data_IF_552350269030
#
_entry.id   IF_552350269030
#
_cell.length_a   1.000
_cell.length_b   1.000
_cell.length_c   1.000
_cell.angle_alpha   90.00
_cell.angle_beta   90.00
_cell.angle_gamma   90.00
#
_symmetry.space_group_name_H-M   'P 1'
#
loop_
_entity.id
_entity.type
_entity.pdbx_description
1 polymer ?
#
# COMPACT_ATOMS: atom_id res chain seq x y z
N UNK A 1 -18.27 0.46 -14.10
CA UNK A 1 -16.87 0.21 -14.47
C UNK A 1 -15.99 0.74 -14.68
N UNK A 2 -14.58 0.41 -14.40
CA UNK A 2 -13.42 1.49 -15.32
C UNK A 2 -13.20 0.90 -15.87
N UNK A 3 -12.92 1.79 -17.39
CA UNK A 3 -12.37 1.09 -18.61
C UNK A 3 -11.14 1.49 -18.17
N UNK A 4 -10.32 0.69 -19.38
CA UNK A 4 -8.50 0.97 -19.57
C UNK A 4 -8.22 2.56 -19.92
N UNK A 5 -7.30 2.92 -19.63
CA UNK A 5 -6.46 4.16 -20.04
C UNK A 5 -6.86 4.73 -21.38
N UNK A 6 -7.40 5.85 -22.00
CA UNK A 6 -7.15 5.87 -23.31
C UNK A 6 -5.71 5.91 -23.91
N UNK A 7 -4.53 5.95 -23.25
CA UNK A 7 -3.09 5.79 -23.50
C UNK A 7 -3.03 4.26 -23.78
N UNK A 8 -4.06 3.31 -23.14
CA UNK A 8 -3.46 1.90 -23.27
C UNK A 8 -4.55 0.89 -24.36
N UNK A 9 -5.87 1.91 -24.61
CA UNK A 9 -6.57 1.68 -25.85
C UNK A 9 -6.52 1.93 -26.76
N UNK A 10 -5.65 3.08 -26.96
CA UNK A 10 -5.40 3.88 -27.86
C UNK A 10 -3.62 3.06 -28.21
N UNK A 11 -2.90 2.14 -27.72
CA UNK A 11 -2.09 1.16 -28.43
C UNK A 11 -3.02 0.52 -29.25
N UNK A 12 -2.21 0.62 -30.74
CA UNK A 12 -2.34 0.87 -31.93
C UNK A 12 -3.08 -0.49 -32.45
N UNK A 13 -3.16 -1.72 -31.77
CA UNK A 13 -3.13 -2.78 -32.48
C UNK A 13 -4.11 -3.37 -31.04
N UNK A 14 -4.66 -2.86 -30.04
CA UNK A 14 -5.22 -3.52 -29.28
C UNK A 14 -6.39 -3.91 -29.75
N UNK A 15 -6.74 -5.20 -30.15
CA UNK A 15 -8.52 -4.69 -30.75
C UNK A 15 -9.22 -6.31 -29.09
N UNK A 16 -10.46 -5.65 -28.65
CA UNK A 16 -10.96 -5.88 -27.66
C UNK A 16 -12.53 -6.55 -28.09
N UNK A 17 -13.13 -7.60 -27.44
CA UNK A 17 -14.42 -7.34 -27.89
C UNK A 17 -15.34 -6.05 -27.23
N UNK A 18 -14.65 -5.54 -26.41
CA UNK A 18 -15.82 -4.64 -26.04
C UNK A 18 -15.45 -3.19 -26.58
N UNK A 19 -16.23 -2.46 -26.12
CA UNK A 19 -16.49 -1.08 -26.32
C UNK A 19 -15.53 -0.33 -25.28
N UNK A 20 -14.50 0.13 -25.09
CA UNK A 20 -13.78 0.79 -24.38
C UNK A 20 -14.08 2.35 -24.49
N UNK A 21 -14.07 2.87 -23.02
CA UNK A 21 -14.33 4.26 -22.90
C UNK A 21 -12.99 4.60 -22.08
N UNK A 22 -12.55 5.83 -22.34
CA UNK A 22 -11.81 6.80 -21.31
C UNK A 22 -11.60 6.25 -20.22
N UNK A 23 -10.30 5.70 -19.45
CA UNK A 23 -11.00 5.58 -17.65
C UNK A 23 -10.67 7.51 -17.17
N UNK A 24 -11.40 6.94 -16.02
CA UNK A 24 -11.57 8.52 -15.15
C UNK A 24 -10.77 8.77 -14.40
N UNK A 25 -10.21 7.94 -13.71
CA UNK A 25 -9.27 7.80 -12.81
C UNK A 25 -8.16 6.66 -12.98
N UNK A 26 -6.57 7.16 -12.80
CA UNK A 26 -5.60 6.09 -12.30
C UNK A 26 -5.69 5.91 -10.91
N UNK A 27 -4.90 4.61 -10.56
CA UNK A 27 -4.66 4.15 -9.24
C UNK A 27 -4.39 5.60 -8.02
N UNK A 28 -3.44 6.26 -8.47
CA UNK A 28 -3.20 7.92 -8.26
C UNK A 28 -3.61 8.47 -7.81
N UNK A 29 -5.30 8.74 -8.38
CA UNK A 29 -5.93 9.88 -8.15
C UNK A 29 -6.25 11.07 -9.50
N UNK A 30 -5.59 10.80 -10.71
CA UNK A 30 -5.16 11.14 -11.83
C UNK A 30 -6.68 10.92 -12.33
N UNK A 31 -7.19 12.16 -12.12
CA UNK A 31 -8.89 11.93 -13.10
C UNK A 31 -9.14 12.86 -14.26
N UNK A 32 -8.38 12.06 -15.12
CA UNK A 32 -9.03 12.96 -16.62
C UNK A 32 -7.97 11.58 -17.82
N UNK A 33 -8.58 11.59 -18.65
CA UNK A 33 -8.29 10.67 -19.71
C UNK A 33 -6.72 10.57 -20.11
N UNK A 34 -5.86 11.66 -19.58
CA UNK A 34 -5.07 11.87 -20.68
C UNK A 34 -4.05 12.21 -19.43
N UNK A 35 -3.82 11.29 -18.87
CA UNK A 35 -2.95 11.06 -17.86
C UNK A 35 -1.02 11.39 -17.84
N UNK A 36 -0.21 11.63 -17.33
CA UNK A 36 0.76 11.59 -17.81
C UNK A 36 1.64 10.10 -17.16
N UNK A 37 2.74 10.05 -17.62
CA UNK A 37 3.46 8.83 -17.41
C UNK A 37 3.47 8.47 -15.77
N UNK A 38 4.09 9.52 -15.15
CA UNK A 38 4.04 9.35 -13.79
C UNK A 38 2.89 9.60 -12.93
N UNK A 39 1.66 9.68 -13.99
CA UNK A 39 0.08 9.26 -12.88
C UNK A 39 -0.17 7.93 -13.03
N UNK A 40 0.45 6.76 -13.12
CA UNK A 40 0.13 5.76 -12.85
C UNK A 40 -0.75 5.43 -14.15
N UNK A 41 -0.50 5.78 -15.26
CA UNK A 41 -1.57 5.61 -16.54
C UNK A 41 -1.62 4.17 -17.01
N UNK A 42 -1.21 3.42 -16.36
CA UNK A 42 -1.21 1.82 -16.91
C UNK A 42 -2.66 1.12 -15.94
N UNK A 43 -2.96 2.04 -14.96
CA UNK A 43 -3.48 1.60 -13.68
C UNK A 43 -5.17 2.54 -14.15
N UNK A 44 -6.41 1.48 -13.08
CA UNK A 44 -7.52 2.21 -13.34
C UNK A 44 -8.19 2.18 -11.90
N UNK A 45 -8.50 3.58 -11.21
CA UNK A 45 -8.64 3.17 -9.74
C UNK A 45 -10.30 2.78 -9.96
N UNK A 46 -10.76 1.22 -8.93
CA UNK A 46 -11.38 1.06 -8.64
C UNK A 46 -12.41 1.68 -7.73
N UNK A 47 -14.30 2.00 -7.91
CA UNK A 47 -15.06 2.27 -7.45
C UNK A 47 -15.09 1.68 -5.92
N UNK A 48 -14.70 2.35 -4.91
CA UNK A 48 -14.61 1.73 -3.31
C UNK A 48 -16.10 2.67 -2.69
N UNK A 49 -16.56 3.55 -3.31
CA UNK A 49 -18.04 4.30 -2.76
C UNK A 49 -17.34 5.53 -2.73
N UNK A 50 -15.94 6.13 -2.96
CA UNK A 50 -15.58 7.95 -2.49
C UNK A 50 -15.44 8.51 -3.81
N UNK A 51 -16.35 9.53 -3.42
CA UNK A 51 -16.48 10.88 -4.58
C UNK A 51 -15.34 11.46 -4.32
N UNK A 52 -14.15 11.36 -5.06
CA UNK A 52 -13.10 12.12 -4.78
C UNK A 52 -12.84 13.43 -5.51
N UNK A 53 -13.63 14.13 -6.38
CA UNK A 53 -14.21 15.10 -6.70
C UNK A 53 -15.54 16.29 -6.24
N UNK A 54 -15.85 15.73 -5.41
CA UNK A 54 -17.24 16.13 -4.77
C UNK A 54 -16.96 16.19 -3.19
N UNK A 55 -15.59 16.70 -2.73
CA UNK A 55 -15.17 16.45 -0.90
C UNK A 55 -15.06 15.15 -0.18
N UNK A 56 -14.95 14.50 -1.39
CA UNK A 56 -14.39 12.43 -0.79
C UNK A 56 -15.81 12.42 -0.10
N UNK A 57 -17.19 12.54 -0.71
CA UNK A 57 -18.13 11.88 0.24
C UNK A 57 -17.93 10.97 0.22
N UNK A 58 -18.62 9.95 1.23
CA UNK A 58 -18.54 8.37 1.39
C UNK A 58 -19.87 8.17 0.97
N UNK A 59 -19.82 6.58 0.64
CA UNK A 59 -21.06 6.26 0.12
C UNK A 59 -21.25 4.28 -0.25
N UNK A 60 -21.18 4.15 1.38
CA UNK A 60 -21.05 3.02 1.88
C UNK A 60 -22.21 2.39 1.87
N UNK A 61 -23.43 2.97 2.08
CA UNK A 61 -24.84 2.40 2.11
C UNK A 61 -25.87 2.28 0.62
N UNK A 62 -26.04 1.93 -0.04
CA UNK A 62 -25.72 0.13 -0.04
C UNK A 62 -24.14 -0.62 -0.22
N UNK A 63 -24.07 -1.30 0.68
CA UNK A 63 -22.31 -1.65 0.57
C UNK A 63 -21.78 -1.46 -0.93
N UNK A 64 -21.05 -0.87 -1.69
CA UNK A 64 -20.46 -0.89 -2.83
C UNK A 64 -20.52 -2.60 -3.44
N UNK A 65 -20.37 -2.80 -4.59
CA UNK A 65 -20.57 -3.95 -5.27
C UNK A 65 -18.91 -4.75 -5.32
N UNK A 66 -17.87 -3.39 -5.60
CA UNK A 66 -16.39 -3.85 -5.46
C UNK A 66 -15.79 -4.24 -4.45
N UNK A 67 -16.51 -3.81 -2.83
CA UNK A 67 -16.27 -4.78 -1.58
C UNK A 67 -16.25 -5.86 -1.38
N UNK A 68 -17.49 -6.68 -2.49
CA UNK A 68 -17.62 -8.20 -2.94
C UNK A 68 -17.00 -8.25 -2.68
N UNK A 69 -16.89 -8.25 -4.74
CA UNK A 69 -15.76 -9.05 -5.20
C UNK A 69 -14.18 -8.98 -4.57
N UNK A 70 -14.13 -8.34 -4.36
CA UNK A 70 -12.54 -7.52 -3.44
C UNK A 70 -12.83 -8.68 -2.35
N UNK A 71 -13.72 -8.71 -1.50
CA UNK A 71 -13.52 -9.93 -0.71
C UNK A 71 -13.83 -11.37 -0.89
N UNK A 72 -14.27 -11.22 -2.09
CA UNK A 72 -14.48 -12.49 -2.61
C UNK A 72 -12.95 -13.31 -3.53
N UNK A 73 -12.07 -12.43 -3.96
CA UNK A 73 -10.81 -12.49 -4.51
C UNK A 73 -9.92 -12.57 -2.70
N UNK A 74 -9.94 -12.10 -2.07
CA UNK A 74 -9.18 -12.26 -0.52
C UNK A 74 -9.25 -14.17 -0.24
N UNK A 75 -10.84 -13.89 0.20
CA UNK A 75 -11.46 -15.59 0.08
C UNK A 75 -10.86 -16.82 -0.60
N UNK A 76 -10.87 -16.00 -2.09
CA UNK A 76 -10.60 -17.47 -2.88
C UNK A 76 -9.08 -17.55 -2.50
N UNK A 77 -8.03 -16.74 -2.23
CA UNK A 77 -6.81 -17.02 -1.91
C UNK A 77 -6.60 -17.34 -0.82
N UNK A 78 -7.28 -17.21 0.28
CA UNK A 78 -7.19 -17.85 1.74
C UNK A 78 -7.52 -19.50 1.60
N UNK A 79 -8.50 -19.35 0.85
CA UNK A 79 -8.66 -21.24 0.46
C UNK A 79 -8.02 -21.82 0.16
N UNK A 80 -6.48 -20.85 -0.13
CA UNK A 80 -5.55 -21.60 -1.44
C UNK A 80 -4.86 -21.97 0.01
N UNK A 81 -4.52 -21.67 1.26
CA UNK A 81 -3.91 -22.15 2.20
C UNK A 81 -2.62 -20.78 2.31
N UNK A 82 -2.75 -19.65 2.16
CA UNK A 82 -1.37 -18.86 2.00
C UNK A 82 -1.91 -18.19 3.46
N UNK A 83 -0.51 -17.99 4.08
CA UNK A 83 -0.52 -17.14 5.63
C UNK A 83 -0.84 -15.92 6.03
N UNK A 84 -0.71 -14.73 4.81
CA UNK A 84 -0.67 -13.41 4.96
C UNK A 84 -0.97 -12.79 3.37
N UNK A 85 -1.70 -11.71 3.30
CA UNK A 85 -1.82 -10.73 2.58
C UNK A 85 -1.02 -9.45 2.86
N UNK A 86 0.12 -9.28 1.65
CA UNK A 86 0.74 -7.35 1.24
C UNK A 86 -0.68 -7.29 0.52
N UNK A 87 -0.90 -6.17 1.40
CA UNK A 87 -1.96 -5.05 0.20
C UNK A 87 -1.36 -3.95 -0.22
N UNK A 88 -0.96 -3.91 -1.19
CA UNK A 88 -0.62 -2.69 -2.29
C UNK A 88 -0.77 -1.17 -1.56
N UNK A 89 0.09 0.02 -1.28
CA UNK A 89 -1.05 1.04 -1.58
C UNK A 89 -2.53 0.77 -0.65
N UNK A 90 -2.58 0.07 0.36
CA UNK A 90 -3.85 0.15 1.15
C UNK A 90 -4.10 1.96 1.49
N UNK A 91 -3.53 2.11 1.73
CA UNK A 91 -3.81 4.08 1.74
C UNK A 91 -5.41 4.37 0.92
N UNK A 92 -4.42 3.96 -0.67
CA UNK A 92 -5.60 4.43 -0.97
C UNK A 92 -6.78 3.49 -1.38
N UNK A 93 -7.27 3.23 -0.42
CA UNK A 93 -8.67 1.87 -0.23
C UNK A 93 -8.74 2.37 0.92
N UNK A 94 -10.24 3.00 0.94
CA UNK A 94 -11.18 3.57 2.24
C UNK A 94 -10.76 2.32 3.37
N UNK A 95 -10.70 2.83 4.77
CA UNK A 95 -10.01 2.03 5.63
C UNK A 95 -11.33 1.36 6.06
N UNK A 96 -12.91 1.01 5.95
CA UNK A 96 -14.02 1.27 5.82
C UNK A 96 -14.16 -0.13 5.14
N UNK A 97 -13.39 -0.22 4.11
CA UNK A 97 -13.78 -1.09 3.06
C UNK A 97 -12.55 -2.55 3.37
N UNK A 98 -11.09 -2.29 4.40
CA UNK A 98 -10.58 -3.29 5.15
C UNK A 98 -11.31 -3.41 6.21
N UNK A 99 -11.72 -2.87 6.85
CA UNK A 99 -12.67 -3.12 7.79
C UNK A 99 -13.97 -4.60 7.80
N UNK A 100 -14.59 -3.72 6.42
CA UNK A 100 -15.27 -5.09 5.98
C UNK A 100 -14.55 -6.03 5.67
N UNK A 101 -13.73 -6.01 4.48
CA UNK A 101 -13.60 -7.42 4.15
C UNK A 101 -12.15 -8.06 5.27
N UNK A 102 -11.64 -7.54 6.34
CA UNK A 102 -10.34 -8.19 6.67
C UNK A 102 -11.34 -9.19 8.03
N UNK A 103 -12.31 -8.21 8.39
CA UNK A 103 -13.61 -9.21 9.39
C UNK A 103 -14.10 -10.24 9.02
N UNK A 104 -14.15 -10.43 7.15
CA UNK A 104 -15.11 -11.50 7.12
C UNK A 104 -13.81 -12.83 6.48
N UNK A 105 -12.70 -12.17 6.06
CA UNK A 105 -11.32 -13.28 6.12
C UNK A 105 -11.31 -13.86 6.90
N UNK A 106 -11.00 -13.15 8.32
CA UNK A 106 -10.62 -13.79 9.75
C UNK A 106 -11.45 -14.08 10.25
N UNK A 107 -12.85 -14.14 9.93
CA UNK A 107 -13.79 -14.93 10.61
C UNK A 107 -13.80 -16.66 9.81
N UNK A 108 -13.09 -16.74 8.55
CA UNK A 108 -13.36 -17.96 8.11
C UNK A 108 -11.47 -18.67 8.43
N UNK A 109 -10.82 -17.58 8.14
CA UNK A 109 -9.36 -17.87 8.16
C UNK A 109 -8.59 -17.34 9.30
N UNK A 110 -8.34 -17.10 10.77
CA UNK A 110 -8.48 -16.31 12.05
C UNK A 110 -6.47 -15.73 11.79
N UNK A 111 -5.85 -17.13 11.27
CA UNK A 111 -4.76 -17.10 11.32
C UNK A 111 -3.98 -16.18 10.22
N UNK A 112 -4.78 -15.81 9.01
CA UNK A 112 -4.43 -14.96 8.15
C UNK A 112 -4.23 -13.24 8.45
N UNK A 113 -2.44 -13.35 8.19
CA UNK A 113 -2.51 -12.08 8.72
C UNK A 113 -2.24 -10.84 7.13
N UNK A 114 -2.72 -9.76 7.75
CA UNK A 114 -2.49 -8.52 6.74
C UNK A 114 -1.56 -7.49 7.06
N UNK A 115 -0.84 -6.69 6.17
CA UNK A 115 0.23 -5.73 5.81
C UNK A 115 -0.24 -4.95 5.38
N UNK A 116 -0.02 -4.13 6.08
CA UNK A 116 -0.56 -2.64 4.70
C UNK A 116 0.67 -1.65 4.19
N UNK A 117 0.93 -1.57 3.48
CA UNK A 117 1.66 -0.43 2.71
C UNK A 117 0.83 1.06 2.81
N UNK A 118 1.24 1.69 3.89
CA UNK A 118 0.44 2.57 4.05
C UNK A 118 1.87 3.79 4.56
N UNK A 119 1.90 4.88 3.96
CA UNK A 119 3.05 6.26 3.78
C UNK A 119 2.60 6.96 4.78
N UNK A 120 1.55 7.32 4.81
CA UNK A 120 0.89 8.53 6.00
C UNK A 120 0.72 8.18 7.50
N UNK A 121 1.90 8.50 7.88
CA UNK A 121 2.16 8.42 9.62
C UNK A 121 0.54 8.84 10.40
N UNK A 122 -0.43 9.84 9.94
CA UNK A 122 -1.50 10.41 10.48
C UNK A 122 -2.99 8.94 10.34
N UNK A 123 -2.58 8.61 9.40
CA UNK A 123 -3.55 7.42 9.12
C UNK A 123 -3.06 6.00 9.85
N UNK A 124 -2.07 5.75 10.21
CA UNK A 124 -1.62 4.48 10.80
C UNK A 124 -2.35 4.20 11.80
N UNK A 125 -3.02 4.32 12.71
CA UNK A 125 -4.05 4.37 13.88
C UNK A 125 -5.55 3.74 12.93
N UNK A 126 -5.90 4.26 12.09
CA UNK A 126 -7.33 4.16 11.50
C UNK A 126 -6.81 3.09 10.55
N UNK A 127 -5.28 2.17 10.15
CA UNK A 127 -5.69 1.20 9.25
C UNK A 127 -5.28 -0.11 10.15
N UNK A 128 -4.95 0.33 11.56
CA UNK A 128 -4.71 -0.76 12.82
C UNK A 128 -6.06 -0.81 13.25
N UNK A 129 -6.71 0.19 13.00
CA UNK A 129 -8.13 -0.53 13.49
C UNK A 129 -9.12 -0.39 13.08
N UNK A 130 -8.40 -0.22 11.31
CA UNK A 130 -9.75 -1.52 10.52
C UNK A 130 -9.26 -3.04 10.50
N UNK A 131 -7.81 -3.64 11.00
CA UNK A 131 -7.96 -4.98 11.34
C UNK A 131 -6.44 -5.39 10.65
N UNK A 132 -5.59 -4.80 9.85
CA UNK A 132 -4.41 -5.05 9.88
C UNK A 132 -3.77 -5.16 10.89
N UNK A 133 -2.58 -6.61 10.95
CA UNK A 133 -1.89 -6.83 11.98
C UNK A 133 -0.81 -6.18 11.87
N UNK A 134 -0.27 -5.69 10.70
CA UNK A 134 1.02 -4.92 10.85
C UNK A 134 1.02 -3.66 9.50
N UNK A 135 1.85 -2.94 9.73
CA UNK A 135 2.17 -1.54 8.88
C UNK A 135 3.46 -1.29 8.51
N UNK A 136 3.87 -1.12 7.04
CA UNK A 136 5.05 -0.86 6.69
C UNK A 136 5.95 0.09 7.19
N UNK A 137 6.83 0.09 8.63
CA UNK A 137 7.66 1.05 8.89
C UNK A 137 8.77 1.62 7.88
N UNK A 138 7.70 2.29 7.11
CA UNK A 138 8.85 3.37 5.53
C UNK A 138 9.21 4.70 6.27
N UNK A 139 8.57 5.51 6.42
CA UNK A 139 8.64 6.49 6.75
C UNK A 139 9.45 7.18 7.96
N UNK A 140 9.04 6.34 8.86
CA UNK A 140 9.66 6.07 10.63
C UNK A 140 11.23 5.44 9.95
N UNK A 141 11.21 4.64 10.62
CA UNK A 141 12.54 3.62 10.54
C UNK A 141 12.92 3.60 9.52
N UNK A 142 12.45 2.81 8.48
CA UNK A 142 13.67 2.29 7.17
C UNK A 142 14.00 3.88 6.74
N UNK A 143 13.83 4.92 6.44
CA UNK A 143 14.27 6.34 6.11
C UNK A 143 15.27 6.61 6.63
N UNK A 144 14.90 6.77 8.50
CA UNK A 144 15.92 7.19 9.07
C UNK A 144 17.02 6.11 8.78
N UNK A 145 17.02 4.82 9.42
CA UNK A 145 18.44 4.23 8.66
C UNK A 145 18.94 4.31 7.48
N UNK A 146 18.58 4.67 6.24
CA UNK A 146 19.15 4.94 5.07
C UNK A 146 19.46 6.22 5.05
N UNK A 147 19.19 7.42 5.87
CA UNK A 147 19.30 8.15 5.81
C UNK A 147 21.40 8.25 6.57
N UNK A 148 21.31 7.02 7.81
CA UNK A 148 22.32 7.29 8.62
C UNK A 148 23.36 6.76 7.61
N UNK A 149 22.94 5.87 7.29
CA UNK A 149 23.93 4.59 6.47
C UNK A 149 24.22 5.70 5.43
N UNK A 150 23.62 6.34 4.93
CA UNK A 150 24.04 7.55 3.93
C UNK A 150 24.59 8.48 4.09
N UNK A 151 25.34 8.52 5.13
CA UNK A 151 25.89 9.68 6.27
C UNK A 151 24.81 11.12 6.09
N UNK A 152 23.75 11.28 6.44
CA UNK A 152 22.77 12.23 5.35
C UNK A 152 21.85 12.54 7.01
N UNK A 153 22.02 11.92 8.01
CA UNK A 153 21.79 12.11 9.63
C UNK A 153 22.51 11.54 10.57
N UNK A 154 22.09 11.67 11.47
CA UNK A 154 23.00 11.10 13.13
C UNK A 154 22.19 9.90 13.76
N UNK A 155 22.56 9.41 14.10
CA UNK A 155 22.57 7.85 15.21
C UNK A 155 21.39 8.10 15.98
N UNK A 156 21.40 9.60 16.22
CA UNK A 156 20.28 9.75 17.55
C UNK A 156 19.00 10.00 16.69
N UNK A 157 18.98 9.74 15.46
CA UNK A 157 17.64 10.02 15.21
C UNK A 157 16.69 8.94 15.21
N UNK A 158 17.44 7.65 15.32
CA UNK A 158 16.59 6.65 15.64
C UNK A 158 15.44 6.86 16.86
N UNK A 159 16.03 7.40 17.66
CA UNK A 159 15.20 7.47 19.21
C UNK A 159 13.93 8.48 18.45
N UNK A 160 13.99 9.39 17.64
CA UNK A 160 12.82 9.93 17.12
C UNK A 160 11.60 9.25 16.38
N UNK A 161 12.14 8.50 15.63
CA UNK A 161 11.68 7.69 14.66
C UNK A 161 11.01 6.16 15.41
N UNK A 162 11.32 5.73 16.39
CA UNK A 162 10.71 4.76 17.19
C UNK A 162 9.46 5.25 18.13
N UNK A 163 9.89 6.96 18.79
CA UNK A 163 8.58 7.84 19.25
C UNK A 163 7.65 8.39 18.36
N UNK A 164 8.11 8.25 17.09
CA UNK A 164 6.96 8.75 16.32
C UNK A 164 5.75 7.24 16.02
N UNK A 165 5.91 6.25 16.09
CA UNK A 165 4.64 5.35 16.02
C UNK A 165 4.40 4.76 17.89
N UNK A 166 4.79 5.41 18.51
CA UNK A 166 4.51 5.27 19.90
C UNK A 166 3.13 4.99 20.33
N UNK A 167 2.85 3.56 21.15
CA UNK A 167 1.65 2.70 20.76
C UNK A 167 1.39 2.03 19.87
N UNK A 168 2.36 1.74 19.13
CA UNK A 168 2.00 1.33 17.69
C UNK A 168 3.31 0.60 17.20
N UNK A 169 4.46 0.32 18.05
CA UNK A 169 5.50 -0.27 17.66
C UNK A 169 5.07 -1.92 17.11
N UNK A 170 4.41 -2.81 18.29
CA UNK A 170 4.01 -3.95 18.28
C UNK A 170 3.27 -4.43 16.53
N UNK A 171 3.21 -3.20 15.96
CA UNK A 171 2.07 -3.26 14.43
C UNK A 171 3.20 -2.84 13.15
N UNK A 172 4.35 -2.37 13.57
CA UNK A 172 5.25 -1.74 12.54
C UNK A 172 6.41 -2.71 12.09
N UNK A 173 5.94 -2.99 11.07
CA UNK A 173 6.71 -3.73 10.06
C UNK A 173 8.18 -3.16 9.31
N UNK A 174 9.40 -3.61 10.65
CA UNK A 174 10.15 -3.06 9.74
C UNK A 174 11.33 -3.99 8.84
N UNK A 175 11.80 -3.29 7.83
CA UNK A 175 12.42 -3.26 6.42
C UNK A 175 13.19 -2.59 6.73
N UNK A 176 14.65 -3.05 5.22
CA UNK A 176 15.60 -2.50 4.49
C UNK A 176 15.85 -2.80 2.97
N UNK A 177 14.84 -3.52 2.87
CA UNK A 177 14.60 -3.93 1.30
C UNK A 177 13.61 -4.18 0.89
N UNK A 178 12.95 -4.02 -0.61
CA UNK A 178 12.10 -4.45 -0.76
C UNK A 178 12.03 -4.31 -2.62
N UNK A 179 10.92 -4.86 -3.40
CA UNK A 179 11.09 -4.20 -4.63
C UNK A 179 10.94 -3.36 -5.25
N UNK A 180 10.62 -2.27 -4.11
CA UNK A 180 10.52 -0.98 -4.06
C UNK A 180 11.96 -0.13 -4.13
N UNK A 181 12.45 -0.48 -3.07
CA UNK A 181 13.61 0.09 -2.59
C UNK A 181 14.57 -0.46 -2.65
N UNK A 182 15.74 0.66 -2.85
CA UNK A 182 17.11 -0.02 -3.03
C UNK A 182 18.00 -1.36 -2.25
N UNK A 183 18.66 -2.22 -3.06
CA UNK A 183 19.21 -3.46 -1.99
C UNK A 183 20.36 -2.32 -1.50
N UNK A 184 20.44 -2.82 -0.14
CA UNK A 184 20.51 -2.15 1.07
C UNK A 184 22.63 -1.82 0.74
N UNK A 185 23.00 -3.18 0.12
CA UNK A 185 24.64 -3.09 -0.61
C UNK A 185 24.68 -2.68 -1.61
N UNK A 186 23.71 -1.89 -2.32
CA UNK A 186 24.07 -1.02 -3.70
C UNK A 186 24.52 1.00 -3.45
N UNK A 187 25.30 1.28 -4.48
CA UNK A 187 25.41 2.38 -4.40
C UNK A 187 24.84 3.20 -3.79
N UNK A 188 23.22 3.24 -3.78
CA UNK A 188 22.66 4.52 -3.61
C UNK A 188 21.96 4.23 -2.12
N UNK A 189 22.67 3.13 -1.41
CA UNK A 189 22.10 2.98 -0.28
C UNK A 189 23.25 3.09 0.29
N UNK A 190 24.33 1.26 1.17
CA UNK A 190 25.63 1.13 1.81
C UNK A 190 27.07 1.37 0.92
N UNK A 191 26.36 0.99 -0.22
CA UNK A 191 27.89 0.88 -1.00
C UNK A 191 28.60 -0.65 -0.31
N UNK A 192 28.29 -0.86 0.52
CA UNK A 192 28.62 -2.43 0.68
C UNK A 192 27.84 -2.87 2.15
N UNK A 193 27.52 -4.63 2.00
CA UNK A 193 26.58 -4.54 2.69
C UNK A 193 27.61 -4.99 3.80
N UNK A 194 28.41 -4.28 4.36
CA UNK A 194 29.59 -4.35 5.89
C UNK A 194 28.50 -3.26 6.65
N UNK A 195 28.42 -2.23 5.84
CA UNK A 195 28.01 -0.58 6.39
C UNK A 195 26.71 -0.91 6.51
N UNK A 196 25.97 -1.75 6.27
CA UNK A 196 24.77 -1.97 6.24
C UNK A 196 24.38 -2.72 7.66
N UNK A 197 25.03 -3.30 7.79
CA UNK A 197 24.81 -4.44 9.15
C UNK A 197 24.46 -3.73 10.51
N UNK A 198 25.06 -2.45 10.82
CA UNK A 198 24.01 -1.88 11.93
C UNK A 198 22.64 -1.16 11.46
N UNK A 199 22.49 -0.88 10.72
CA UNK A 199 21.47 -0.79 10.37
C UNK A 199 20.50 -2.20 10.35
N UNK A 200 20.86 -3.34 9.34
CA UNK A 200 20.15 -4.66 9.67
C UNK A 200 20.29 -4.92 11.18
N UNK A 201 21.01 -4.73 12.26
CA UNK A 201 20.76 -5.30 12.85
C UNK A 201 19.72 -4.19 14.18
N UNK A 202 19.96 -2.86 13.68
CA UNK A 202 18.60 -2.47 14.52
C UNK A 202 17.21 -2.46 13.82
N UNK A 203 16.92 -3.43 12.43
CA UNK A 203 15.63 -3.19 12.32
C UNK A 203 15.16 -4.56 12.37
N UNK A 204 15.70 -5.81 13.23
CA UNK A 204 15.53 -6.96 13.56
C UNK A 204 15.55 -6.77 14.99
N UNK A 205 15.53 -5.81 15.80
CA UNK A 205 15.37 -5.47 17.45
C UNK A 205 13.95 -4.80 17.78
#
# INVERSE_FOLDING_TARGET
GETLHTHFAQGKNFSTPYEETPAKATGNDRFDAWPQVNDWYETVKLNYGVDYLNGRSEHFDPVPDTWNKMTDILLFWAAKGIDAFRCDMAEMVPAAFWTYAIKRVKHQYPEILFIAEVYNPNAYRAYIASGFDYLYDKVGLYDTLRAIVCCQASASAITGAWQSVDGLQDHMLHFLENHDEQRIASPQFAGDARKAMPAAAVSVL
#
